data_IF_330314227608
#
_entry.id   IF_330314227608
#
_cell.length_a   1.000
_cell.length_b   1.000
_cell.length_c   1.000
_cell.angle_alpha   90.00
_cell.angle_beta   90.00
_cell.angle_gamma   90.00
#
_symmetry.space_group_name_H-M   'P 1'
#
loop_
_entity.id
_entity.type
_entity.pdbx_description
1 polymer ?
#
# COMPACT_ATOMS: atom_id res chain seq x y z
N UNK A 1 -26.50 12.11 -23.16
CA UNK A 1 -25.88 13.34 -22.87
C UNK A 1 -24.50 13.17 -21.87
N UNK A 2 -23.45 13.59 -22.70
CA UNK A 2 -21.86 13.51 -22.37
C UNK A 2 -21.69 14.73 -21.57
N UNK A 3 -20.92 14.33 -20.38
CA UNK A 3 -20.17 14.95 -19.78
C UNK A 3 -18.78 15.24 -20.40
N UNK A 4 -18.01 16.28 -20.14
CA UNK A 4 -16.52 16.76 -20.90
C UNK A 4 -16.18 17.42 -19.68
N UNK A 5 -14.60 16.86 -19.10
CA UNK A 5 -13.81 17.52 -18.24
C UNK A 5 -12.78 18.20 -18.83
N UNK A 6 -12.55 19.37 -19.15
CA UNK A 6 -11.32 20.13 -19.87
C UNK A 6 -9.86 19.98 -18.70
N UNK A 7 -9.07 19.72 -18.74
CA UNK A 7 -7.61 19.14 -17.62
C UNK A 7 -6.44 20.23 -18.71
N UNK A 8 -6.51 21.00 -18.13
CA UNK A 8 -4.93 21.72 -17.97
C UNK A 8 -3.66 21.18 -17.88
N UNK A 9 -3.46 20.83 -19.32
CA UNK A 9 -2.48 19.11 -18.78
C UNK A 9 -0.98 19.62 -18.20
N UNK A 10 -0.97 20.52 -18.47
CA UNK A 10 0.60 21.65 -18.38
C UNK A 10 0.84 21.86 -16.51
N UNK A 11 -0.66 22.54 -15.94
CA UNK A 11 -0.77 23.21 -14.86
C UNK A 11 -1.33 21.41 -13.94
N UNK A 12 -1.85 20.79 -14.44
CA UNK A 12 -2.36 19.43 -14.00
C UNK A 12 -0.56 18.63 -13.53
N UNK A 13 -0.21 18.61 -14.84
CA UNK A 13 1.36 17.93 -14.14
C UNK A 13 2.42 18.71 -13.37
N UNK A 14 2.39 20.03 -13.49
CA UNK A 14 3.04 21.05 -12.77
C UNK A 14 2.65 20.54 -10.94
N UNK A 15 1.40 20.16 -10.78
CA UNK A 15 0.90 20.02 -9.30
C UNK A 15 1.97 18.75 -9.12
N UNK A 16 1.29 18.00 -9.61
CA UNK A 16 1.92 16.39 -9.44
C UNK A 16 3.38 16.43 -9.20
N UNK A 17 4.33 16.86 -10.22
CA UNK A 17 5.51 17.18 -9.62
C UNK A 17 5.48 18.05 -8.34
N UNK A 18 5.12 18.79 -7.98
CA UNK A 18 5.11 19.57 -6.67
C UNK A 18 4.79 18.82 -5.97
N UNK A 19 3.67 17.88 -5.50
CA UNK A 19 3.34 16.68 -4.90
C UNK A 19 4.43 15.76 -4.19
N UNK A 20 5.43 15.03 -5.56
CA UNK A 20 6.21 14.28 -5.45
C UNK A 20 7.04 15.04 -4.80
N UNK A 21 8.01 16.27 -5.38
CA UNK A 21 8.72 16.50 -4.46
C UNK A 21 8.85 16.88 -3.02
N UNK A 22 7.76 17.19 -2.66
CA UNK A 22 6.90 17.54 -1.15
C UNK A 22 6.81 16.32 -0.55
N UNK A 23 6.59 15.35 -0.80
CA UNK A 23 6.98 13.99 -0.11
C UNK A 23 8.16 13.20 -0.20
N UNK A 24 9.24 13.41 -1.41
CA UNK A 24 10.35 12.79 -1.34
C UNK A 24 11.15 13.96 -0.53
N UNK A 25 10.77 14.85 -0.24
CA UNK A 25 11.58 16.02 0.30
C UNK A 25 10.79 14.92 2.32
N UNK A 26 9.88 15.04 2.50
CA UNK A 26 9.48 14.71 3.65
C UNK A 26 9.67 12.65 3.92
N UNK A 27 9.67 12.28 3.23
CA UNK A 27 10.64 10.25 3.26
C UNK A 27 11.22 10.33 2.83
N UNK A 28 11.75 11.04 1.74
CA UNK A 28 13.13 10.32 1.01
C UNK A 28 13.13 8.99 -0.15
N UNK A 29 11.44 9.31 -0.49
CA UNK A 29 10.95 7.95 -1.30
C UNK A 29 10.02 8.49 -2.31
N UNK A 30 9.81 8.28 -3.67
CA UNK A 30 8.72 8.45 -4.69
C UNK A 30 7.44 8.11 -4.23
N UNK A 31 6.39 8.56 -3.66
CA UNK A 31 5.24 8.11 -3.90
C UNK A 31 5.07 6.86 -4.40
N UNK A 32 3.86 5.91 -3.80
CA UNK A 32 3.58 5.02 -4.42
C UNK A 32 1.79 5.75 -4.78
N UNK A 33 1.74 5.54 -6.27
CA UNK A 33 0.33 6.75 -6.97
C UNK A 33 -0.76 5.43 -7.10
N UNK A 34 -2.03 6.46 -6.23
CA UNK A 34 -3.04 5.19 -6.24
C UNK A 34 -3.86 5.13 -7.42
N UNK A 35 -4.18 4.56 -8.52
CA UNK A 35 -4.93 4.49 -8.96
C UNK A 35 -6.47 3.47 -9.51
N UNK A 36 -7.35 4.17 -9.20
CA UNK A 36 -8.01 3.10 -8.58
C UNK A 36 -9.74 3.69 -9.09
N UNK A 37 -10.90 2.52 -9.17
CA UNK A 37 -11.92 2.83 -9.79
C UNK A 37 -11.75 3.15 -10.96
N UNK A 38 -12.23 4.40 -11.91
CA UNK A 38 -12.10 4.70 -13.71
C UNK A 38 -11.12 5.52 -13.54
N UNK A 39 -10.08 5.44 -12.53
CA UNK A 39 -9.01 6.36 -12.35
C UNK A 39 -9.46 7.95 -11.87
N UNK A 40 -10.09 7.88 -11.22
CA UNK A 40 -10.53 9.28 -10.23
C UNK A 40 -11.07 10.03 -11.70
N UNK A 41 -12.06 9.24 -12.40
CA UNK A 41 -12.57 10.38 -13.62
C UNK A 41 -11.99 10.61 -15.11
N UNK A 42 -10.42 10.39 -14.40
CA UNK A 42 -9.45 10.72 -15.85
C UNK A 42 -9.08 9.67 -16.35
N UNK A 43 -9.41 8.05 -16.09
CA UNK A 43 -9.02 6.93 -17.00
C UNK A 43 -8.11 6.07 -16.10
N UNK A 44 -7.47 5.06 -16.07
CA UNK A 44 -6.67 4.56 -15.66
C UNK A 44 -5.18 4.25 -16.08
N UNK A 45 -5.25 3.98 -17.90
CA UNK A 45 -4.30 4.05 -18.37
C UNK A 45 -3.64 5.27 -18.63
N UNK A 46 -4.05 6.51 -18.02
CA UNK A 46 -3.83 8.35 -18.32
C UNK A 46 -2.57 7.90 -17.11
N UNK A 47 -3.43 7.62 -15.68
CA UNK A 47 -2.58 7.87 -14.81
C UNK A 47 -1.79 7.10 -14.43
N UNK A 48 -1.59 5.88 -15.36
CA UNK A 48 -0.26 4.59 -15.54
C UNK A 48 0.76 5.09 -15.81
N UNK A 49 0.52 6.14 -17.02
CA UNK A 49 1.56 6.71 -18.03
C UNK A 49 2.39 7.55 -17.20
N UNK A 50 1.28 8.78 -16.27
CA UNK A 50 1.59 10.00 -15.52
C UNK A 50 2.33 9.19 -14.59
N UNK A 51 1.99 7.99 -13.98
CA UNK A 51 2.76 7.41 -12.87
C UNK A 51 3.89 7.17 -12.91
N UNK A 52 4.79 6.63 -14.40
CA UNK A 52 5.74 6.34 -15.13
C UNK A 52 6.50 7.36 -15.31
N UNK A 53 6.06 9.00 -15.92
CA UNK A 53 6.58 9.87 -15.92
C UNK A 53 6.94 10.15 -14.52
N UNK A 54 6.66 10.11 -13.43
CA UNK A 54 7.00 11.11 -12.37
C UNK A 54 7.67 9.71 -11.28
N UNK A 55 8.21 8.71 -12.37
CA UNK A 55 9.27 7.76 -11.87
C UNK A 55 8.74 6.79 -10.30
N UNK A 56 7.68 6.89 -10.68
CA UNK A 56 7.22 5.80 -9.93
C UNK A 56 7.55 4.13 -10.36
N UNK A 57 7.95 3.39 -9.37
CA UNK A 57 8.89 2.00 -9.13
C UNK A 57 6.85 1.37 -8.90
N UNK A 58 6.14 1.70 -8.32
CA UNK A 58 5.28 0.56 -7.54
C UNK A 58 3.66 1.63 -8.07
N UNK A 59 2.47 1.11 -8.49
CA UNK A 59 1.49 1.77 -8.44
C UNK A 59 0.53 1.11 -7.50
N UNK A 60 -0.43 1.58 -6.69
CA UNK A 60 -1.46 0.42 -6.17
C UNK A 60 -3.00 0.95 -7.07
N UNK A 61 -3.56 -0.12 -7.04
CA UNK A 61 -4.71 -0.31 -7.68
C UNK A 61 -6.46 -0.71 -6.82
N UNK A 62 -7.27 -0.40 -6.79
CA UNK A 62 -8.29 -0.63 -6.01
C UNK A 62 -8.83 -2.17 -5.51
N UNK A 63 -9.04 -2.95 -6.91
CA UNK A 63 -8.98 -4.23 -6.92
C UNK A 63 -8.36 -4.69 -8.58
N UNK A 64 -8.76 -6.33 -8.19
CA UNK A 64 -8.06 -7.30 -8.86
C UNK A 64 -8.02 -7.03 -10.14
N UNK A 65 -9.87 -6.55 -10.86
CA UNK A 65 -10.28 -5.84 -12.20
C UNK A 65 -9.73 -4.93 -12.69
N UNK A 66 -8.57 -4.22 -12.10
CA UNK A 66 -8.32 -2.83 -12.32
C UNK A 66 -6.81 -3.00 -12.61
N UNK A 67 -6.39 -4.52 -12.41
CA UNK A 67 -4.79 -4.83 -12.84
C UNK A 67 -4.47 -4.35 -14.57
N UNK A 68 -5.16 -5.26 -15.70
CA UNK A 68 -4.85 -5.44 -16.43
C UNK A 68 -4.73 -3.63 -17.27
N UNK A 69 -6.03 -3.01 -16.43
CA UNK A 69 -5.53 -1.45 -17.41
C UNK A 69 -4.83 -1.02 -17.08
N UNK A 70 -4.08 -1.02 -16.28
CA UNK A 70 -3.06 -0.55 -15.65
C UNK A 70 -1.22 -1.16 -15.71
N UNK A 71 -1.22 -2.34 -16.38
CA UNK A 71 -0.04 -2.98 -16.08
C UNK A 71 0.47 -3.08 -17.60
N UNK A 72 -0.61 -2.64 -18.74
CA UNK A 72 -0.03 -2.50 -20.19
C UNK A 72 1.04 -1.01 -20.51
N UNK A 73 0.62 0.00 -19.33
CA UNK A 73 1.50 1.49 -19.07
C UNK A 73 2.06 1.37 -17.98
N UNK A 74 2.94 0.55 -17.15
CA UNK A 74 3.49 0.27 -16.13
C UNK A 74 4.28 -0.76 -16.28
N UNK A 75 5.60 -0.74 -15.66
CA UNK A 75 6.93 -1.65 -15.44
C UNK A 75 7.13 -2.05 -14.05
N UNK A 76 6.46 -1.19 -12.76
CA UNK A 76 6.45 -1.57 -11.25
C UNK A 76 5.79 -2.55 -11.11
N UNK A 77 6.21 -2.89 -9.45
CA UNK A 77 4.86 -3.13 -9.26
C UNK A 77 3.51 -2.43 -8.86
N UNK A 78 2.14 -3.67 -8.95
CA UNK A 78 1.09 -2.87 -8.57
C UNK A 78 0.85 -3.80 -7.03
N UNK A 79 0.16 -2.95 -6.13
CA UNK A 79 -0.29 -3.23 -5.02
C UNK A 79 -1.85 -2.99 -5.71
N UNK A 80 -2.50 -4.07 -4.78
CA UNK A 80 -3.82 -4.13 -5.02
C UNK A 80 -4.42 -3.91 -4.07
N UNK A 81 -5.17 -2.82 -3.22
CA UNK A 81 -5.92 -2.23 -2.00
C UNK A 81 -7.30 -2.70 -1.33
N UNK A 82 -7.66 -3.61 -2.12
CA UNK A 82 -8.61 -4.20 -1.88
C UNK A 82 -7.87 -5.78 -0.77
N UNK A 83 -8.54 -6.18 0.12
CA UNK A 83 -7.96 -7.41 0.88
C UNK A 83 -8.37 -8.57 -0.23
N UNK A 84 -7.48 -9.39 -0.49
CA UNK A 84 -8.01 -10.70 -0.77
C UNK A 84 -8.84 -11.58 0.09
N UNK A 85 -9.79 -11.97 -0.44
CA UNK A 85 -11.13 -12.69 0.35
C UNK A 85 -11.15 -13.85 -0.49
N UNK A 86 -10.70 -15.18 -0.26
CA UNK A 86 -10.91 -16.49 -1.47
C UNK A 86 -12.39 -16.60 -1.43
N UNK A 87 -13.52 -15.87 -0.44
CA UNK A 87 -14.68 -16.47 -0.32
C UNK A 87 -15.55 -15.82 -1.72
N UNK A 88 -14.83 -14.12 -1.77
CA UNK A 88 -15.55 -13.62 -2.65
C UNK A 88 -15.34 -14.30 -3.96
N UNK A 89 -16.29 -15.14 -4.93
CA UNK A 89 -16.21 -16.06 -6.21
C UNK A 89 -15.99 -15.41 -7.13
N UNK A 90 -16.27 -14.27 -7.19
CA UNK A 90 -15.88 -13.12 -8.22
C UNK A 90 -14.45 -12.71 -8.72
N UNK A 91 -13.98 -12.14 -7.08
CA UNK A 91 -12.26 -11.77 -7.25
C UNK A 91 -11.44 -13.02 -7.07
N UNK A 92 -12.04 -14.17 -7.10
CA UNK A 92 -10.96 -15.37 -6.92
C UNK A 92 -10.66 -15.97 -8.30
N UNK A 93 -12.11 -16.04 -8.79
CA UNK A 93 -11.68 -16.19 -10.22
C UNK A 93 -10.92 -15.54 -11.34
N UNK A 94 -11.08 -13.96 -10.81
CA UNK A 94 -9.93 -13.13 -11.42
C UNK A 94 -8.70 -13.12 -11.10
N UNK A 95 -8.54 -13.67 -9.91
CA UNK A 95 -7.34 -13.55 -9.32
C UNK A 95 -6.70 -14.98 -9.94
N UNK A 96 -6.98 -16.02 -10.46
CA UNK A 96 -6.94 -17.19 -11.09
C UNK A 96 -6.67 -16.79 -12.31
N UNK A 97 -7.40 -16.12 -13.08
CA UNK A 97 -7.34 -15.39 -14.12
C UNK A 97 -5.85 -14.79 -14.73
N UNK A 98 -5.78 -13.74 -13.69
CA UNK A 98 -4.51 -12.80 -13.19
C UNK A 98 -3.21 -13.34 -13.38
N UNK A 99 -3.07 -14.91 -12.60
CA UNK A 99 -2.02 -15.76 -12.60
C UNK A 99 -1.48 -16.09 -13.96
N UNK A 100 -2.15 -16.24 -14.82
CA UNK A 100 -2.04 -16.51 -16.13
C UNK A 100 -1.42 -15.39 -17.03
N UNK A 101 -1.37 -14.24 -16.49
CA UNK A 101 -0.78 -13.20 -17.20
C UNK A 101 0.68 -12.71 -16.81
N UNK A 102 1.45 -11.96 -17.74
CA UNK A 102 2.38 -12.50 -17.70
C UNK A 102 3.11 -11.14 -17.07
N UNK A 103 2.41 -10.45 -16.23
CA UNK A 103 2.45 -9.43 -15.59
C UNK A 103 2.04 -9.65 -13.98
N UNK A 104 1.66 -11.14 -13.85
CA UNK A 104 1.03 -11.98 -12.48
C UNK A 104 2.54 -11.79 -11.38
N UNK A 105 3.97 -11.98 -11.84
CA UNK A 105 4.84 -11.33 -10.81
C UNK A 105 4.89 -10.17 -10.66
N UNK A 106 4.20 -9.40 -10.87
CA UNK A 106 4.20 -7.47 -10.32
C UNK A 106 3.26 -7.53 -9.31
N UNK A 107 2.13 -8.43 -9.53
CA UNK A 107 1.15 -7.89 -8.45
C UNK A 107 1.47 -8.22 -7.10
N UNK A 108 0.62 -7.61 -6.11
CA UNK A 108 1.09 -7.55 -4.09
C UNK A 108 -0.40 -7.75 -4.10
N UNK A 109 -0.68 -8.69 -2.96
CA UNK A 109 -1.86 -8.55 -2.66
C UNK A 109 -1.85 -7.97 -1.03
N UNK A 110 -3.09 -7.55 -0.73
CA UNK A 110 -3.21 -6.88 0.47
C UNK A 110 -3.79 -8.15 1.05
N UNK A 111 -3.22 -8.66 2.16
CA UNK A 111 -3.94 -9.33 3.04
C UNK A 111 -4.48 -9.39 4.61
N UNK A 112 -5.64 -8.90 4.96
CA UNK A 112 -6.08 -8.77 6.13
C UNK A 112 -6.61 -9.34 7.08
N UNK A 113 -6.35 -10.93 6.77
CA UNK A 113 -7.25 -12.05 7.88
C UNK A 113 -6.19 -12.74 7.72
N UNK A 114 -5.52 -13.48 8.87
CA UNK A 114 -5.05 -15.27 8.67
C UNK A 114 -5.92 -16.17 8.48
N UNK A 115 -7.07 -16.35 7.71
CA UNK A 115 -7.81 -17.37 6.93
C UNK A 115 -6.90 -17.15 5.47
N UNK A 116 -7.02 -15.65 5.27
CA UNK A 116 -6.83 -15.27 3.46
C UNK A 116 -5.38 -16.17 3.81
N UNK A 117 -4.21 -15.32 4.40
CA UNK A 117 -2.91 -15.46 4.82
C UNK A 117 -2.68 -17.40 4.09
N UNK A 118 -3.41 -17.92 5.18
CA UNK A 118 -3.34 -19.39 5.33
C UNK A 118 -3.83 -20.24 4.27
N UNK A 119 -4.48 -19.52 3.55
CA UNK A 119 -5.57 -20.44 2.31
C UNK A 119 -3.98 -20.38 1.10
N UNK A 120 -3.55 -18.71 0.86
CA UNK A 120 -2.07 -18.70 -0.31
C UNK A 120 -0.98 -19.56 0.34
N UNK A 121 -0.95 -19.47 1.81
CA UNK A 121 0.34 -20.37 2.20
C UNK A 121 0.00 -21.94 1.63
N UNK A 122 -1.64 -22.60 1.44
CA UNK A 122 -1.44 -24.21 0.75
C UNK A 122 -1.38 -23.93 -0.51
N UNK A 123 -1.50 -23.33 -0.91
CA UNK A 123 -1.17 -23.18 -2.36
C UNK A 123 0.13 -23.27 -2.93
N UNK A 124 0.75 -23.79 -4.29
CA UNK A 124 1.71 -23.96 -4.69
C UNK A 124 2.49 -22.71 -5.68
N UNK A 125 1.85 -21.72 -5.82
CA UNK A 125 2.55 -20.76 -6.31
C UNK A 125 3.04 -19.53 -5.58
N UNK A 126 3.90 -19.00 -6.17
CA UNK A 126 4.39 -18.17 -5.42
C UNK A 126 3.75 -16.49 -5.52
N UNK A 127 3.52 -16.28 -4.33
CA UNK A 127 2.75 -14.87 -4.36
C UNK A 127 3.25 -13.63 -3.42
N UNK A 128 3.02 -12.54 -3.96
CA UNK A 128 3.59 -11.58 -3.31
C UNK A 128 2.44 -10.45 -2.53
N UNK A 129 2.41 -10.54 -1.02
CA UNK A 129 1.81 -10.04 -0.55
C UNK A 129 2.02 -8.82 0.43
N UNK A 130 1.35 -8.18 1.01
CA UNK A 130 1.44 -7.00 2.31
C UNK A 130 0.54 -7.10 2.91
N UNK A 131 0.86 -6.91 4.75
CA UNK A 131 -0.22 -7.58 5.82
C UNK A 131 -0.58 -6.21 5.87
N UNK A 132 -2.11 -6.26 6.02
CA UNK A 132 -2.71 -4.74 6.82
C UNK A 132 -2.93 -4.86 8.02
N UNK A 133 -2.19 -3.92 8.85
CA UNK A 133 -2.91 -3.79 10.42
C UNK A 133 -4.25 -3.43 10.78
N UNK A 134 -4.79 -3.39 11.54
CA UNK A 134 -6.06 -3.10 12.10
C UNK A 134 -5.36 -1.76 12.71
N UNK A 135 -6.06 -0.49 12.65
CA UNK A 135 -5.81 1.03 13.04
C UNK A 135 -7.28 1.44 13.50
N UNK A 136 -7.10 2.80 13.52
CA UNK A 136 -7.94 3.25 14.00
C UNK A 136 -8.81 3.67 12.96
N UNK A 137 -8.57 3.47 11.99
CA UNK A 137 -9.17 3.61 10.70
C UNK A 137 -10.79 2.55 10.73
N UNK A 138 -10.47 1.56 11.48
CA UNK A 138 -11.30 0.38 11.75
C UNK A 138 -11.99 -0.30 10.09
N UNK A 139 -11.30 -0.45 9.57
CA UNK A 139 -11.42 -0.88 7.99
C UNK A 139 -11.42 -2.31 8.19
N UNK A 140 -10.32 -2.84 7.96
CA UNK A 140 -9.39 -4.04 7.45
C UNK A 140 -8.23 -4.42 8.76
N UNK A 141 -8.00 -5.38 8.71
CA UNK A 141 -6.40 -5.87 8.88
C UNK A 141 -6.51 -6.16 10.05
N UNK A 142 -4.88 -7.43 10.89
CA UNK A 142 -4.54 -8.39 11.62
C UNK A 142 -4.77 -6.75 12.49
N UNK A 143 -5.27 -7.20 13.78
CA UNK A 143 -4.79 -6.40 15.50
C UNK A 143 -3.39 -6.97 15.37
N UNK A 144 -2.52 -7.17 16.59
CA UNK A 144 -1.36 -6.87 16.93
C UNK A 144 -1.42 -8.62 16.93
N UNK A 145 -1.99 -9.38 17.55
CA UNK A 145 -1.95 -10.56 18.31
C UNK A 145 -2.70 -11.80 17.09
N UNK A 146 -3.67 -10.80 16.27
CA UNK A 146 -3.66 -11.97 15.25
C UNK A 146 -2.42 -12.03 13.58
N UNK A 147 -1.69 -10.72 13.68
CA UNK A 147 -0.49 -10.85 12.79
C UNK A 147 0.49 -11.48 13.06
N UNK A 148 1.14 -11.69 14.92
CA UNK A 148 1.70 -12.43 15.63
C UNK A 148 1.56 -13.78 15.67
N UNK A 149 0.40 -14.37 15.53
CA UNK A 149 -0.16 -15.96 15.78
C UNK A 149 -0.39 -16.11 13.99
N UNK A 150 -0.54 -15.13 12.83
CA UNK A 150 0.02 -15.50 11.95
C UNK A 150 1.00 -15.48 10.98
N UNK A 151 2.24 -14.89 11.90
CA UNK A 151 3.40 -15.01 11.44
C UNK A 151 4.45 -16.49 12.44
N UNK A 152 3.66 -16.91 12.83
CA UNK A 152 4.21 -17.54 13.71
C UNK A 152 3.56 -19.17 13.38
N UNK A 153 2.56 -18.97 12.62
CA UNK A 153 1.88 -20.50 12.14
C UNK A 153 2.39 -21.12 11.16
N UNK A 154 3.05 -22.66 11.61
CA UNK A 154 3.42 -23.60 11.04
C UNK A 154 3.73 -23.49 9.23
N UNK A 155 2.44 -23.59 8.59
CA UNK A 155 2.25 -23.71 7.11
C UNK A 155 2.44 -22.09 6.90
N UNK A 156 2.10 -21.19 7.43
CA UNK A 156 2.43 -19.79 6.86
C UNK A 156 3.89 -19.15 6.80
N UNK A 157 5.28 -20.11 7.79
CA UNK A 157 6.19 -20.01 7.94
C UNK A 157 6.98 -21.02 7.04
N UNK A 158 6.66 -22.40 6.46
CA UNK A 158 7.16 -22.97 5.96
C UNK A 158 6.71 -22.55 4.31
N UNK A 159 5.20 -22.34 4.33
CA UNK A 159 5.42 -21.41 2.77
C UNK A 159 6.17 -20.07 2.99
N UNK A 160 6.44 -19.09 3.38
CA UNK A 160 7.35 -18.11 3.25
C UNK A 160 9.05 -18.51 3.19
N UNK A 161 9.39 -19.58 4.23
CA UNK A 161 10.65 -20.07 3.73
C UNK A 161 10.81 -21.16 2.48
N UNK A 162 9.88 -21.62 1.94
CA UNK A 162 10.18 -21.61 0.53
C UNK A 162 9.76 -20.95 -0.59
N UNK A 163 9.48 -19.62 -0.37
CA UNK A 163 9.17 -18.63 -1.48
C UNK A 163 8.05 -18.68 -2.10
N UNK A 164 6.69 -19.40 -1.38
CA UNK A 164 5.46 -19.38 -1.50
C UNK A 164 4.97 -18.40 -1.17
N UNK A 165 5.19 -17.54 0.02
CA UNK A 165 4.27 -16.60 0.21
C UNK A 165 5.98 -15.29 0.52
N UNK A 166 5.58 -14.39 -0.25
CA UNK A 166 6.63 -13.28 -0.37
C UNK A 166 6.20 -12.14 0.37
N UNK A 167 6.67 -11.75 1.48
CA UNK A 167 5.97 -10.64 2.20
C UNK A 167 6.35 -9.31 1.94
N UNK A 168 6.45 -8.23 1.40
CA UNK A 168 6.44 -7.26 1.13
C UNK A 168 6.65 -5.88 1.91
N UNK A 169 5.75 -6.57 3.43
CA UNK A 169 5.75 -5.12 3.91
C UNK A 169 4.62 -5.22 5.16
N UNK A 170 4.35 -4.24 5.45
CA UNK A 170 3.27 -4.14 6.64
C UNK A 170 2.35 -2.96 5.61
N UNK A 171 1.13 -2.59 5.58
CA UNK A 171 0.62 -1.98 5.36
C UNK A 171 -0.67 -0.97 6.62
N UNK A 172 -0.43 0.02 6.47
CA UNK A 172 -0.74 0.67 7.91
C UNK A 172 -1.62 1.74 7.30
N UNK A 173 -3.20 2.09 7.03
CA UNK A 173 -4.05 2.68 6.18
C UNK A 173 -4.36 3.43 7.79
N UNK A 174 -4.39 5.03 7.44
CA UNK A 174 -4.84 6.07 8.53
C UNK A 174 -6.35 6.45 8.18
N UNK A 175 -6.75 6.96 9.40
CA UNK A 175 -8.22 7.58 8.22
C UNK A 175 -7.89 9.04 7.77
N UNK A 176 -8.72 9.47 7.20
CA UNK A 176 -8.53 10.73 6.34
C UNK A 176 -8.44 12.06 7.73
N UNK A 177 -9.14 11.82 8.28
CA UNK A 177 -9.87 12.73 9.52
C UNK A 177 -9.62 12.36 10.47
N UNK A 178 -8.86 12.88 11.19
CA UNK A 178 -8.31 12.20 12.74
C UNK A 178 -9.16 12.79 13.32
N UNK A 179 -10.01 12.62 14.59
CA UNK A 179 -10.39 13.31 15.69
C UNK A 179 -9.58 14.13 16.31
N UNK A 180 -9.51 15.63 16.94
CA UNK A 180 -8.39 16.02 17.29
C UNK A 180 -7.91 15.32 18.59
N UNK A 181 -6.86 14.95 18.59
CA UNK A 181 -5.81 14.28 19.77
C UNK A 181 -6.65 14.15 21.24
N UNK A 182 -6.61 12.27 21.36
CA UNK A 182 -6.62 11.92 22.51
C UNK A 182 -5.13 12.32 23.00
N UNK A 183 -5.53 12.53 24.19
CA UNK A 183 -4.44 13.94 25.00
C UNK A 183 -3.12 12.25 24.54
N UNK A 184 -1.77 12.36 24.62
CA UNK A 184 -0.89 11.54 24.35
C UNK A 184 -0.52 11.07 25.29
N UNK A 185 -0.25 9.32 25.13
CA UNK A 185 0.20 8.55 26.71
C UNK A 185 0.68 9.57 27.31
N UNK A 186 1.40 8.90 28.66
CA UNK A 186 3.03 9.61 29.54
C UNK A 186 4.00 9.13 28.73
N UNK A 187 4.40 10.01 28.02
CA UNK A 187 5.93 9.34 27.46
C UNK A 187 5.98 9.37 25.64
N UNK A 188 4.66 10.06 24.96
CA UNK A 188 5.12 9.94 24.08
C UNK A 188 4.91 11.53 23.62
N UNK A 189 5.91 12.41 23.18
CA UNK A 189 5.54 13.57 22.95
C UNK A 189 5.85 14.72 21.98
N UNK A 190 5.81 13.69 20.41
CA UNK A 190 6.13 14.34 19.55
C UNK A 190 5.03 13.83 18.19
N UNK A 191 4.72 14.34 17.24
CA UNK A 191 4.13 13.71 16.01
C UNK A 191 2.13 13.54 16.62
N UNK A 192 1.32 13.91 15.42
CA UNK A 192 -0.11 13.56 15.66
C UNK A 192 -0.66 11.86 16.15
N UNK A 193 -2.08 11.78 15.75
CA UNK A 193 -2.40 10.28 16.92
C UNK A 193 -1.75 9.20 15.80
N UNK A 194 -2.23 9.66 14.41
CA UNK A 194 -1.78 9.48 13.13
C UNK A 194 -0.40 8.63 13.13
N UNK A 195 0.61 9.73 13.21
CA UNK A 195 2.36 9.61 12.99
C UNK A 195 2.61 8.52 14.65
N UNK A 196 1.92 8.37 15.56
CA UNK A 196 2.11 7.75 16.76
C UNK A 196 1.99 6.29 16.49
N UNK A 197 0.76 6.18 15.41
CA UNK A 197 0.41 5.06 15.50
C UNK A 197 0.91 3.67 14.90
N UNK A 198 1.48 4.74 12.90
CA UNK A 198 2.28 4.47 12.47
C UNK A 198 3.54 3.70 12.92
N UNK A 199 4.35 5.40 14.08
CA UNK A 199 5.41 4.95 14.32
C UNK A 199 5.24 3.07 15.45
N UNK A 200 3.88 2.80 16.23
CA UNK A 200 4.00 1.59 16.85
C UNK A 200 3.94 0.23 16.13
N UNK A 201 3.11 0.49 15.51
CA UNK A 201 3.09 -0.51 13.91
C UNK A 201 4.65 -0.77 13.49
N UNK A 202 4.71 0.03 13.15
CA UNK A 202 6.19 0.05 12.75
C UNK A 202 7.66 -0.80 13.61
N UNK A 203 7.81 -0.15 14.28
CA UNK A 203 8.51 -0.55 15.73
C UNK A 203 7.83 -2.22 15.39
N UNK A 204 6.99 -2.89 15.57
CA UNK A 204 6.41 -4.11 16.32
C UNK A 204 6.74 -5.08 14.91
N UNK A 205 6.33 -4.13 13.34
CA UNK A 205 6.92 -4.65 12.05
C UNK A 205 8.59 -5.05 12.12
N UNK A 206 9.61 -4.24 12.26
CA UNK A 206 11.13 -3.93 12.69
C UNK A 206 10.85 -5.38 13.75
N UNK A 207 10.53 -5.12 15.14
CA UNK A 207 10.86 -6.42 15.71
C UNK A 207 10.47 -7.59 15.05
N UNK A 208 9.51 -7.98 14.94
CA UNK A 208 9.14 -9.09 13.85
C UNK A 208 10.01 -9.18 13.03
N UNK A 209 10.43 -8.80 12.42
CA UNK A 209 11.27 -9.11 11.04
C UNK A 209 12.80 -9.30 11.18
N UNK A 210 13.19 -8.47 12.06
CA UNK A 210 14.52 -8.74 13.05
C UNK A 210 14.85 -10.33 13.00
N UNK A 211 14.07 -11.18 13.50
CA UNK A 211 14.33 -12.46 13.94
C UNK A 211 14.33 -13.59 12.51
N UNK A 212 13.88 -12.92 11.25
CA UNK A 212 14.09 -13.67 10.20
C UNK A 212 15.51 -13.76 9.58
N UNK A 213 15.72 -14.85 8.87
CA UNK A 213 16.69 -15.22 8.14
C UNK A 213 16.45 -15.72 6.77
N UNK A 214 16.95 -15.67 5.90
CA UNK A 214 17.22 -15.97 4.46
C UNK A 214 16.93 -15.21 3.52
N UNK A 215 16.65 -15.59 2.11
CA UNK A 215 15.85 -14.91 0.95
C UNK A 215 14.70 -14.56 0.88
N UNK A 216 14.15 -15.27 1.83
CA UNK A 216 12.76 -14.99 1.78
C UNK A 216 12.20 -14.21 2.97
N UNK A 217 13.07 -14.15 3.78
CA UNK A 217 12.34 -12.94 5.19
C UNK A 217 11.62 -11.94 4.32
N UNK A 218 10.35 -11.91 5.19
CA UNK A 218 9.48 -10.25 5.32
C UNK A 218 10.30 -8.95 4.94
N UNK A 219 9.84 -8.20 4.12
CA UNK A 219 10.62 -7.28 3.69
C UNK A 219 10.21 -6.07 4.74
N UNK A 220 11.06 -5.60 5.46
CA UNK A 220 11.15 -4.13 6.45
C UNK A 220 10.71 -3.42 5.58
N UNK A 221 9.11 -3.17 5.21
CA UNK A 221 8.87 -1.82 4.39
C UNK A 221 7.36 -1.68 5.27
N UNK A 222 7.02 -0.16 5.57
CA UNK A 222 5.84 0.58 5.98
C UNK A 222 4.77 0.91 4.88
N UNK A 223 3.94 0.22 4.45
CA UNK A 223 3.47 1.22 3.29
C UNK A 223 2.22 1.81 3.96
N UNK A 224 2.15 3.45 4.08
CA UNK A 224 1.46 4.25 4.69
C UNK A 224 0.27 5.11 3.75
N UNK A 225 -0.91 5.19 4.18
CA UNK A 225 -1.68 6.35 3.76
C UNK A 225 -2.04 7.24 4.56
N UNK A 226 -2.56 8.49 3.68
CA UNK A 226 -3.48 9.51 4.50
C UNK A 226 -2.65 10.22 5.76
N UNK A 227 -1.36 10.35 5.31
CA UNK A 227 -0.30 11.21 5.95
C UNK A 227 -0.13 12.44 5.38
N UNK A 228 0.11 13.69 6.14
CA UNK A 228 0.47 14.73 5.61
C UNK A 228 1.96 15.03 5.85
N UNK A 229 2.95 15.67 5.25
CA UNK A 229 4.15 15.84 4.89
C UNK A 229 5.08 15.87 6.29
N UNK A 230 4.41 16.81 7.03
CA UNK A 230 4.81 16.88 8.47
C UNK A 230 4.67 15.51 9.34
N UNK A 231 3.67 14.37 9.32
CA UNK A 231 3.53 13.59 10.07
C UNK A 231 4.08 12.44 9.02
N UNK A 232 4.48 12.75 7.77
CA UNK A 232 5.56 11.99 7.13
C UNK A 232 6.80 11.89 7.81
N UNK A 233 6.91 12.80 7.30
CA UNK A 233 8.83 13.61 9.11
C UNK A 233 8.79 12.78 9.65
N UNK A 234 7.76 12.59 10.95
CA UNK A 234 8.07 12.58 11.85
C UNK A 234 8.27 10.59 11.85
N UNK A 235 7.26 10.40 10.88
CA UNK A 235 7.71 9.11 11.32
C UNK A 235 8.96 8.64 10.11
N UNK A 236 9.42 9.20 9.34
CA UNK A 236 10.76 8.84 8.76
C UNK A 236 11.72 9.05 9.69
N UNK A 237 11.40 10.32 10.44
CA UNK A 237 12.40 10.28 11.14
C UNK A 237 12.52 9.33 12.81
N UNK A 238 11.60 8.73 12.96
CA UNK A 238 11.30 7.77 14.34
C UNK A 238 11.49 6.61 13.59
N UNK A 239 11.45 5.97 12.28
CA UNK A 239 11.62 4.47 11.81
C UNK A 239 13.07 4.45 10.88
N UNK A 240 14.16 4.42 11.66
CA UNK A 240 15.34 4.75 10.25
C UNK A 240 15.44 3.64 9.73
N UNK A 241 15.18 2.37 10.30
CA UNK A 241 15.73 0.99 9.61
C UNK A 241 14.53 0.54 8.62
N UNK A 242 13.36 1.15 8.75
CA UNK A 242 11.99 0.81 7.81
C UNK A 242 12.27 1.31 6.51
N UNK A 243 11.85 1.21 5.16
CA UNK A 243 12.01 1.65 4.21
C UNK A 243 9.91 2.50 4.40
N UNK A 244 9.88 3.68 4.05
CA UNK A 244 8.68 4.42 4.35
C UNK A 244 7.94 4.38 2.99
N UNK A 245 6.81 3.96 2.43
CA UNK A 245 6.11 4.26 1.20
C UNK A 245 4.96 4.50 1.97
N UNK A 246 4.55 5.92 0.87
CA UNK A 246 3.31 6.80 1.04
C UNK A 246 2.57 6.26 -0.05
N UNK A 247 1.74 5.84 0.02
CA UNK A 247 0.16 5.74 -1.32
C UNK A 247 -0.51 6.88 -0.95
N UNK A 248 -0.80 7.02 -2.23
CA UNK A 248 -1.81 8.53 -2.16
C UNK A 248 -2.09 8.81 -3.78
N UNK A 249 -3.41 9.05 -3.56
CA UNK A 249 -4.45 9.38 -5.00
C UNK A 249 -5.01 10.28 -5.36
N UNK A 250 -5.84 11.14 -4.21
CA UNK A 250 -6.53 12.32 -4.37
C UNK A 250 -5.79 13.80 -4.18
N UNK A 251 -4.69 13.65 -3.49
CA UNK A 251 -3.82 14.70 -3.52
C UNK A 251 -2.87 14.74 -4.51
N UNK A 252 -2.38 13.47 -5.27
CA UNK A 252 -1.98 13.71 -6.24
C UNK A 252 -2.50 13.86 -7.97
N UNK A 253 -3.61 13.86 -8.03
CA UNK A 253 -4.24 13.51 -9.42
C UNK A 253 -5.42 14.86 -9.21
N UNK A 254 -6.07 15.05 -8.09
CA UNK A 254 -7.16 15.77 -7.78
C UNK A 254 -7.16 17.50 -7.35
N UNK A 255 -5.37 17.36 -6.48
CA UNK A 255 -5.10 18.45 -5.95
C UNK A 255 -5.38 19.72 -6.39
N UNK A 256 -4.90 20.05 -6.94
CA UNK A 256 -5.63 21.75 -8.16
C UNK A 256 -6.59 21.58 -8.89
N UNK A 257 -7.87 21.89 -8.31
CA UNK A 257 -9.29 21.70 -8.82
C UNK A 257 -9.44 22.67 -9.79
N UNK A 258 -7.78 23.65 -9.79
CA UNK A 258 -7.94 24.63 -10.87
C UNK A 258 -7.71 24.31 -12.39
N UNK A 259 -7.20 23.10 -12.41
CA UNK A 259 -6.22 22.48 -13.43
C UNK A 259 -7.37 21.76 -14.35
N UNK A 260 -8.78 21.23 -13.54
CA UNK A 260 -9.94 20.50 -13.95
C UNK A 260 -11.13 20.81 -14.43
#
# INVERSE_FOLDING_TARGET
>A
MTFSVAVDGSRWQAHQDSVVDAIVHASGNIPVPVIKGNGYGLGLGILAREAMRIGADTIAVGTVFEVDDVAADTQGDIVVLEPFDPVDRAAAAEWARLEQQLHAGRVIRTIATFDSLRSLAQDSGSVRVILEANTSMHRFGFRESELLAALADAHVREAMERGRVLVEGLAVHMPIDQPADDAPPRGVREGSAKAREVVRWAGLWQTETEVWQGHNAPVNTIWVSHLDDAELAVVRSSVSDSVVRLRTGTRLWLGDRGAL
#
